data_IF_255429037517
#
_entry.id   IF_255429037517
#
_cell.length_a   1.000
_cell.length_b   1.000
_cell.length_c   1.000
_cell.angle_alpha   90.00
_cell.angle_beta   90.00
_cell.angle_gamma   90.00
#
_symmetry.space_group_name_H-M   'P 1'
#
loop_
_entity.id
_entity.type
_entity.pdbx_description
1 polymer ?
#
# COMPACT_ATOMS: atom_id res chain seq x y z
N UNK A 1 12.31 5.16 4.99
CA UNK A 1 11.62 6.26 4.44
C UNK A 1 12.26 6.76 2.19
N UNK A 2 11.02 6.87 1.73
CA UNK A 2 11.26 7.17 0.46
C UNK A 2 11.96 8.56 0.66
N UNK A 3 13.04 8.73 -0.34
CA UNK A 3 14.01 10.34 -0.07
C UNK A 3 13.11 11.08 -0.03
N UNK A 4 13.00 12.20 0.68
CA UNK A 4 12.16 13.72 0.41
C UNK A 4 12.67 14.45 -0.62
N UNK A 5 14.08 13.79 -1.45
CA UNK A 5 13.91 13.97 -2.98
C UNK A 5 13.49 14.39 -4.04
N UNK A 6 12.53 12.62 -3.83
CA UNK A 6 11.90 12.50 -4.29
C UNK A 6 10.53 13.10 -4.87
N UNK A 7 10.12 12.87 -3.60
CA UNK A 7 8.50 13.50 -3.74
C UNK A 7 8.86 15.01 -3.95
N UNK A 8 9.62 15.51 -4.10
CA UNK A 8 10.55 16.90 -4.39
C UNK A 8 10.57 17.20 -5.93
N UNK A 9 11.34 16.29 -6.56
CA UNK A 9 11.11 16.14 -7.76
C UNK A 9 10.11 15.70 -8.74
N UNK A 10 9.60 14.79 -8.19
CA UNK A 10 7.95 14.51 -8.56
C UNK A 10 7.13 16.10 -8.59
N UNK A 11 7.15 16.69 -7.65
CA UNK A 11 6.31 18.25 -7.56
C UNK A 11 7.20 18.99 -8.75
N UNK A 12 8.05 18.99 -8.56
CA UNK A 12 8.84 19.82 -9.92
C UNK A 12 8.65 19.25 -11.06
N UNK A 13 8.49 18.16 -11.30
CA UNK A 13 7.92 17.91 -12.88
C UNK A 13 6.61 17.97 -13.22
N UNK A 14 6.01 17.68 -12.42
CA UNK A 14 4.55 18.36 -12.26
C UNK A 14 4.01 19.61 -12.82
N UNK A 15 4.69 20.26 -11.68
CA UNK A 15 4.31 21.87 -11.71
C UNK A 15 4.75 22.43 -13.78
N UNK A 16 5.96 21.79 -14.32
CA UNK A 16 6.53 21.60 -15.66
C UNK A 16 5.46 21.54 -16.17
N UNK A 17 4.88 20.03 -15.98
CA UNK A 17 3.64 19.62 -16.77
C UNK A 17 2.40 20.32 -17.13
N UNK A 18 2.14 20.13 -15.76
CA UNK A 18 1.17 21.74 -15.61
C UNK A 18 0.92 23.01 -16.12
N UNK A 19 2.33 23.43 -16.62
CA UNK A 19 2.90 24.84 -17.26
C UNK A 19 2.84 24.72 -18.72
N UNK A 20 3.28 23.27 -19.54
CA UNK A 20 3.38 23.04 -20.68
C UNK A 20 1.59 22.79 -21.22
N UNK A 21 1.29 22.02 -20.33
CA UNK A 21 -0.31 21.94 -20.60
C UNK A 21 -1.01 23.15 -21.27
N UNK A 22 -1.09 24.20 -20.83
CA UNK A 22 -2.03 25.22 -21.23
C UNK A 22 -1.45 25.87 -22.43
N UNK A 23 -0.02 25.82 -22.78
CA UNK A 23 0.55 26.07 -24.53
C UNK A 23 -0.06 24.75 -25.21
N UNK A 24 0.25 23.89 -24.88
CA UNK A 24 -0.48 23.05 -25.90
C UNK A 24 -2.34 22.63 -26.55
N UNK A 25 -3.30 23.60 -25.19
CA UNK A 25 -4.43 23.14 -25.10
C UNK A 25 -4.71 24.83 -25.58
N UNK A 26 -4.07 25.82 -25.77
CA UNK A 26 -4.61 27.28 -26.06
C UNK A 26 -5.01 27.10 -27.53
N UNK A 27 -4.55 25.97 -28.33
CA UNK A 27 -5.00 26.05 -30.12
C UNK A 27 -6.23 25.86 -30.16
N UNK A 28 -7.01 24.96 -29.16
CA UNK A 28 -8.41 24.15 -29.57
C UNK A 28 -9.77 25.08 -28.62
N UNK A 29 -9.11 25.74 -27.26
CA UNK A 29 -10.00 26.05 -26.24
C UNK A 29 -10.23 27.31 -26.36
N UNK A 30 -9.21 28.51 -26.66
CA UNK A 30 -9.05 29.85 -26.35
C UNK A 30 -9.30 29.94 -25.18
N UNK A 31 -10.34 31.02 -24.54
CA UNK A 31 -9.80 31.67 -22.79
C UNK A 31 -10.48 30.23 -22.17
N UNK A 32 -11.68 29.46 -22.36
CA UNK A 32 -11.87 28.11 -21.58
C UNK A 32 -10.34 27.79 -21.06
N UNK A 33 -8.86 27.64 -21.48
CA UNK A 33 -7.63 26.71 -21.41
C UNK A 33 -7.83 27.09 -19.85
N UNK A 34 -8.22 27.99 -19.36
CA UNK A 34 -7.85 29.32 -18.04
C UNK A 34 -8.48 28.54 -16.92
N UNK A 35 -9.57 28.44 -16.90
CA UNK A 35 -10.39 27.52 -15.89
C UNK A 35 -10.07 25.76 -16.27
N UNK A 36 -10.44 25.54 -17.45
CA UNK A 36 -10.01 24.47 -17.14
C UNK A 36 -8.47 23.33 -16.71
N UNK A 37 -7.45 23.82 -17.65
CA UNK A 37 -5.97 24.32 -16.97
C UNK A 37 -5.04 24.36 -15.51
N UNK A 38 -6.41 25.35 -15.04
CA UNK A 38 -6.33 25.32 -13.51
C UNK A 38 -7.02 24.23 -12.45
N UNK A 39 -8.05 23.62 -13.23
CA UNK A 39 -8.90 22.61 -12.59
C UNK A 39 -8.23 21.70 -12.50
N UNK A 40 -7.36 21.55 -13.28
CA UNK A 40 -6.53 20.16 -13.75
C UNK A 40 -5.19 19.99 -12.92
N UNK A 41 -4.46 21.63 -12.74
CA UNK A 41 -3.43 21.61 -11.90
C UNK A 41 -3.86 21.07 -10.31
N UNK A 42 -5.07 21.90 -10.03
CA UNK A 42 -5.74 21.70 -8.81
C UNK A 42 -5.70 20.13 -8.47
N UNK A 43 -6.56 19.32 -9.26
CA UNK A 43 -6.79 17.95 -9.04
C UNK A 43 -5.28 17.48 -8.99
N UNK A 44 -4.59 17.44 -10.32
CA UNK A 44 -3.09 16.69 -9.76
C UNK A 44 -2.30 17.02 -8.77
N UNK A 45 -2.16 18.32 -8.40
CA UNK A 45 -1.43 18.85 -6.95
C UNK A 45 -2.37 18.05 -5.50
N UNK A 46 -3.80 18.54 -5.71
CA UNK A 46 -4.18 17.64 -4.81
C UNK A 46 -3.57 16.33 -4.20
N UNK A 47 -3.88 15.34 -5.20
CA UNK A 47 -3.77 14.32 -5.80
C UNK A 47 -2.09 13.85 -5.18
N UNK A 48 -0.82 14.44 -5.59
CA UNK A 48 0.20 14.61 -5.07
C UNK A 48 0.02 14.53 -3.80
N UNK A 49 -0.47 15.71 -2.81
CA UNK A 49 -0.19 16.22 -1.50
C UNK A 49 -0.98 15.02 -0.70
N UNK A 50 -2.66 14.33 -1.12
CA UNK A 50 -2.77 13.29 -0.89
C UNK A 50 -2.04 11.84 -0.35
N UNK A 51 -1.31 11.82 -1.44
CA UNK A 51 0.02 10.82 -1.76
C UNK A 51 0.51 10.75 -0.78
N UNK A 52 1.39 12.33 -0.42
CA UNK A 52 2.41 12.71 0.45
C UNK A 52 1.48 12.31 2.02
N UNK A 53 0.28 12.68 2.21
CA UNK A 53 -0.34 12.75 4.14
C UNK A 53 -0.27 11.09 3.97
N UNK A 54 -0.45 9.96 3.34
CA UNK A 54 -0.36 8.75 2.93
C UNK A 54 0.91 8.63 3.89
N UNK A 55 2.01 8.99 3.16
CA UNK A 55 3.11 8.67 3.44
C UNK A 55 3.68 8.58 4.80
N UNK A 56 3.01 10.04 5.31
CA UNK A 56 3.52 10.94 6.47
C UNK A 56 3.07 9.75 7.23
N UNK A 57 1.31 9.95 6.91
CA UNK A 57 0.47 8.72 8.12
C UNK A 57 1.36 7.05 8.55
N UNK A 58 1.16 6.80 7.39
CA UNK A 58 2.08 5.46 7.04
C UNK A 58 3.87 5.23 8.49
N UNK A 59 4.33 6.54 7.72
CA UNK A 59 5.96 6.33 8.41
C UNK A 59 5.75 7.61 10.11
N UNK A 60 5.30 8.57 10.31
CA UNK A 60 5.68 9.29 11.00
C UNK A 60 4.41 9.11 12.63
N UNK A 61 3.55 9.18 12.23
CA UNK A 61 2.13 8.74 12.77
C UNK A 61 1.85 7.34 13.50
N UNK A 62 2.92 6.65 12.66
CA UNK A 62 2.31 4.84 13.15
C UNK A 62 1.13 4.70 13.39
N UNK A 63 0.01 5.51 12.37
CA UNK A 63 -1.31 5.17 12.83
C UNK A 63 -1.71 4.04 11.36
N UNK A 64 -0.69 3.85 10.93
CA UNK A 64 -1.32 2.85 10.08
C UNK A 64 -1.86 1.37 10.29
N UNK A 65 -2.65 1.62 11.61
CA UNK A 65 -3.60 0.71 12.65
C UNK A 65 -2.93 -0.33 13.39
N UNK A 66 -1.32 -0.54 13.13
CA UNK A 66 -0.32 -1.58 13.71
C UNK A 66 -0.54 -1.68 15.43
N UNK A 67 -1.03 -0.28 16.21
CA UNK A 67 -0.99 -0.85 17.66
C UNK A 67 -1.96 -1.46 18.09
N UNK A 68 -3.36 -0.93 16.87
CA UNK A 68 -4.71 -1.54 17.22
C UNK A 68 -4.98 -2.61 16.72
N UNK A 69 -4.28 -3.43 15.26
CA UNK A 69 -4.22 -4.39 15.64
C UNK A 69 -3.25 -5.54 16.14
N UNK A 70 -2.19 -4.89 16.99
CA UNK A 70 -1.78 -5.78 18.50
C UNK A 70 -2.48 -5.80 19.33
N UNK A 71 -3.26 -4.96 19.47
CA UNK A 71 -4.44 -4.65 20.84
C UNK A 71 -5.66 -5.83 20.44
N UNK A 72 -5.66 -6.02 19.35
CA UNK A 72 -6.78 -6.80 19.20
C UNK A 72 -6.54 -8.38 18.98
N UNK A 73 -5.00 -8.36 18.31
CA UNK A 73 -4.48 -9.84 18.40
C UNK A 73 -4.26 -10.15 19.88
N UNK A 74 -3.60 -9.19 20.95
CA UNK A 74 -3.46 -9.72 22.43
C UNK A 74 -4.69 -10.28 22.65
N UNK A 75 -6.05 -8.88 22.72
CA UNK A 75 -7.71 -9.41 23.29
C UNK A 75 -7.72 -10.75 22.70
N UNK A 76 -7.56 -10.94 21.48
CA UNK A 76 -7.84 -12.23 20.51
C UNK A 76 -7.08 -13.54 21.92
N UNK A 77 -5.72 -13.59 21.62
CA UNK A 77 -4.98 -14.43 22.05
C UNK A 77 -5.73 -14.76 23.94
N UNK A 78 -6.04 -13.78 24.54
CA UNK A 78 -6.50 -14.10 26.28
C UNK A 78 -7.53 -14.55 25.73
N UNK A 79 -8.50 -14.20 24.62
CA UNK A 79 -9.81 -15.23 24.98
C UNK A 79 -9.69 -16.00 24.66
N UNK A 80 -8.96 -16.86 23.74
CA UNK A 80 -8.84 -18.29 23.36
C UNK A 80 -8.04 -18.88 23.86
N UNK A 81 -7.31 -18.56 25.07
CA UNK A 81 -6.51 -19.29 26.18
C UNK A 81 -7.82 -19.33 27.30
N UNK A 82 -8.15 -20.95 27.36
CA UNK A 82 -8.62 -21.32 28.69
C UNK A 82 -8.00 -21.35 29.44
N UNK A 83 -8.43 -20.77 30.50
CA UNK A 83 -7.41 -21.23 32.25
C UNK A 83 -7.41 -22.33 32.70
N UNK A 84 -8.06 -23.16 32.52
CA UNK A 84 -7.84 -24.63 32.59
C UNK A 84 -7.23 -25.72 31.69
N UNK A 85 -6.81 -24.95 30.95
CA UNK A 85 -5.47 -26.01 29.63
C UNK A 85 -4.05 -26.16 30.29
N UNK A 86 -3.30 -26.87 30.74
CA UNK A 86 -2.32 -27.03 30.95
C UNK A 86 -1.54 -25.84 29.80
N UNK A 87 -0.20 -25.18 30.52
CA UNK A 87 0.85 -24.63 29.68
C UNK A 87 1.09 -25.20 27.94
N UNK A 88 0.70 -24.95 27.35
CA UNK A 88 1.39 -25.25 25.54
C UNK A 88 2.54 -25.36 25.89
N UNK A 89 3.29 -26.22 26.04
CA UNK A 89 4.65 -26.68 25.85
C UNK A 89 5.24 -26.70 24.78
N UNK A 90 6.10 -24.93 24.29
CA UNK A 90 6.23 -24.48 23.12
C UNK A 90 7.55 -26.02 22.78
N UNK A 91 7.25 -27.02 22.28
CA UNK A 91 8.62 -27.59 22.29
C UNK A 91 9.29 -26.92 20.95
N UNK A 92 10.43 -26.51 21.69
CA UNK A 92 11.00 -25.47 20.55
C UNK A 92 12.93 -26.38 19.72
N UNK A 93 12.05 -27.77 20.32
CA UNK A 93 12.79 -28.73 19.27
C UNK A 93 12.21 -29.44 17.94
N UNK A 94 10.56 -29.35 17.29
CA UNK A 94 10.17 -29.78 16.63
C UNK A 94 10.84 -28.74 15.66
N UNK A 95 11.74 -29.60 14.46
CA UNK A 95 11.97 -28.87 13.33
C UNK A 95 10.69 -27.70 12.75
N UNK A 96 10.60 -26.99 11.58
CA UNK A 96 9.38 -27.18 11.02
C UNK A 96 8.61 -28.18 10.06
N UNK A 97 7.19 -28.44 10.72
CA UNK A 97 6.53 -29.42 10.27
C UNK A 97 6.07 -28.97 8.97
N UNK A 98 6.86 -29.86 7.85
CA UNK A 98 6.33 -29.32 6.73
C UNK A 98 4.94 -29.44 6.54
N UNK A 99 4.54 -27.96 6.13
CA UNK A 99 3.15 -27.72 5.34
C UNK A 99 2.35 -29.15 5.01
N UNK A 100 0.82 -29.10 4.87
CA UNK A 100 0.20 -30.01 4.63
C UNK A 100 0.54 -30.19 3.06
N UNK A 101 1.00 -31.57 2.86
CA UNK A 101 1.46 -32.14 2.09
C UNK A 101 0.13 -32.24 0.72
N UNK A 102 0.08 -31.13 0.37
CA UNK A 102 -1.42 -30.94 -1.12
C UNK A 102 -1.23 -32.12 -2.05
N UNK A 103 -1.31 -33.20 -1.45
CA UNK A 103 -1.69 -34.31 -2.52
C UNK A 103 -2.43 -34.09 -3.64
N UNK A 104 -1.97 -33.78 -4.68
CA UNK A 104 -2.14 -33.57 -5.89
C UNK A 104 -2.04 -34.78 -6.11
N UNK A 105 -3.25 -35.75 -6.05
CA UNK A 105 -3.40 -37.04 -6.73
C UNK A 105 -4.15 -36.41 -8.23
N UNK A 106 -2.75 -36.47 -9.28
CA UNK A 106 -3.02 -36.63 -11.05
C UNK A 106 -2.13 -37.31 -11.48
N UNK A 107 -2.49 -39.06 -10.97
CA UNK A 107 -2.12 -40.18 -11.98
C UNK A 107 -3.37 -40.43 -12.94
N UNK A 108 -2.57 -39.90 -13.97
CA UNK A 108 -2.70 -40.25 -15.68
C UNK A 108 -3.06 -39.28 -16.50
N UNK A 109 -1.94 -39.11 -17.11
CA UNK A 109 -1.60 -39.89 -18.36
C UNK A 109 0.35 -39.65 -19.08
N UNK A 110 0.62 -40.77 -19.89
CA UNK A 110 1.97 -40.47 -19.71
C UNK A 110 1.85 -39.87 -21.50
N UNK A 111 1.90 -38.25 -21.83
CA UNK A 111 2.47 -38.10 -22.71
C UNK A 111 3.78 -37.54 -23.56
N UNK A 112 4.25 -38.71 -24.50
CA UNK A 112 5.13 -37.98 -24.79
C UNK A 112 5.16 -39.18 -26.05
N UNK A 113 5.45 -38.88 -27.58
CA UNK A 113 5.67 -39.27 -28.80
C UNK A 113 4.31 -39.60 -29.69
#
# INVERSE_FOLDING_TARGET
PVPLNYARHTSRFLTLWCLTLPVSLVGSMGLLVVPVTAFVTWCLMGIQEIGLFIEHCALDDGRLFMDSITDQIMMDVVEAVDPDEPPLEIDRDEAPQAGPSVGHTAAGEPFLA
#
